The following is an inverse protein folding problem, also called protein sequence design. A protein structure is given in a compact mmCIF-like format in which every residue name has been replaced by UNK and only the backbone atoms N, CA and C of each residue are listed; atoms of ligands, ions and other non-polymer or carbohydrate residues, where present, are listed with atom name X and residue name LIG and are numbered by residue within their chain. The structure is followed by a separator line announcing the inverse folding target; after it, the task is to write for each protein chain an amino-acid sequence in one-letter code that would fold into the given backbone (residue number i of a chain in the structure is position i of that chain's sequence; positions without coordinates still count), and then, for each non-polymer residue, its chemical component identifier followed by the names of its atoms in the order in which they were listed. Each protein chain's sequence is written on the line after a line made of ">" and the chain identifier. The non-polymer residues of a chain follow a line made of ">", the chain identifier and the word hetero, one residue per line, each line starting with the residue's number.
data_IF_329246572016
#
_entry.id   IF_329246572016
#
_cell.length_a   1.000
_cell.length_b   1.000
_cell.length_c   1.000
_cell.angle_alpha   90.00
_cell.angle_beta   90.00
_cell.angle_gamma   90.00
#
_symmetry.space_group_name_H-M   'P 1'
#
loop_
_entity.id
_entity.type
_entity.pdbx_description
1 polymer ?
#
# COMPACT_ATOMS: atom_id res chain seq x y z
N UNK A 1 4.26 -12.72 -1.17
CA UNK A 1 5.32 -12.87 -2.27
C UNK A 1 4.44 -13.49 -3.14
N UNK A 2 3.78 -14.86 -3.42
CA UNK A 2 2.88 -15.43 -4.30
C UNK A 2 1.69 -14.44 -4.95
N UNK A 3 1.48 -13.82 -4.55
CA UNK A 3 0.74 -12.65 -5.10
C UNK A 3 1.37 -12.17 -6.12
N UNK A 4 2.72 -10.98 -6.09
CA UNK A 4 3.39 -10.70 -6.49
C UNK A 4 3.91 -11.34 -7.89
N UNK A 5 4.64 -12.45 -7.48
CA UNK A 5 4.91 -13.53 -8.75
C UNK A 5 3.80 -14.06 -9.43
N UNK A 6 2.69 -13.78 -9.10
CA UNK A 6 1.37 -14.20 -10.40
C UNK A 6 1.30 -12.94 -10.91
N UNK A 7 1.07 -11.68 -10.56
CA UNK A 7 0.90 -10.28 -11.49
C UNK A 7 2.21 -10.47 -12.02
N UNK A 8 3.52 -10.81 -11.50
CA UNK A 8 4.30 -11.01 -12.95
C UNK A 8 4.30 -11.60 -14.06
N UNK A 9 3.96 -12.78 -13.82
CA UNK A 9 3.29 -13.58 -14.34
C UNK A 9 2.34 -13.34 -15.67
N UNK A 10 1.68 -12.33 -15.02
CA UNK A 10 0.63 -11.80 -16.15
C UNK A 10 1.22 -10.51 -16.75
N UNK A 11 2.77 -10.40 -16.65
CA UNK A 11 3.43 -9.22 -17.49
C UNK A 11 3.13 -7.90 -16.60
N UNK A 12 2.47 -7.80 -15.36
CA UNK A 12 2.07 -6.70 -14.41
C UNK A 12 3.58 -6.19 -13.69
N UNK A 13 4.50 -5.05 -14.05
CA UNK A 13 5.76 -4.67 -13.43
C UNK A 13 5.25 -4.49 -11.87
N UNK A 14 4.74 -5.43 -11.03
CA UNK A 14 4.79 -5.46 -9.14
C UNK A 14 6.07 -5.72 -8.89
N UNK A 15 5.77 -5.25 -7.55
CA UNK A 15 6.83 -5.55 -6.99
C UNK A 15 6.46 -5.22 -4.82
N UNK A 16 7.30 -5.86 -4.46
CA UNK A 16 7.19 -5.95 -2.80
C UNK A 16 7.99 -5.55 -2.08
N UNK A 17 7.86 -4.39 -1.01
CA UNK A 17 8.52 -3.62 0.08
C UNK A 17 7.83 -4.54 1.43
N UNK A 18 8.62 -5.69 2.26
CA UNK A 18 8.29 -5.85 3.15
C UNK A 18 9.07 -4.55 4.70
N UNK A 19 8.28 -3.78 5.56
CA UNK A 19 8.62 -3.42 6.43
C UNK A 19 9.18 -4.18 7.45
N UNK A 20 10.15 -4.27 7.71
CA UNK A 20 11.19 -5.25 8.72
C UNK A 20 11.05 -4.57 10.07
N UNK A 21 12.05 -3.37 9.72
CA UNK A 21 12.02 -2.44 10.75
C UNK A 21 10.79 -1.03 10.88
N UNK A 22 10.04 -0.70 11.58
CA UNK A 22 9.46 0.19 12.00
C UNK A 22 9.85 1.28 12.48
N UNK A 23 10.71 1.30 13.66
CA UNK A 23 11.19 2.50 14.53
C UNK A 23 12.56 1.77 14.98
N UNK A 24 13.74 2.94 14.66
CA UNK A 24 13.64 4.13 13.90
C UNK A 24 12.83 3.96 12.48
N UNK A 25 12.40 4.55 11.91
CA UNK A 25 11.34 4.48 10.67
C UNK A 25 12.41 4.55 9.55
N UNK A 26 12.89 3.92 8.58
CA UNK A 26 13.98 3.96 7.47
C UNK A 26 13.80 4.50 6.27
N UNK A 27 13.45 6.02 6.34
CA UNK A 27 13.48 6.98 5.83
C UNK A 27 13.98 7.16 4.62
N UNK A 28 14.91 6.75 4.59
CA UNK A 28 16.44 7.04 3.28
C UNK A 28 16.10 5.24 2.31
N UNK A 29 16.03 3.94 2.83
CA UNK A 29 15.43 2.66 2.32
C UNK A 29 14.07 2.82 1.76
N UNK A 30 13.25 3.21 2.38
CA UNK A 30 11.63 3.55 1.78
C UNK A 30 11.66 4.24 0.60
N UNK A 31 12.28 5.12 0.91
CA UNK A 31 12.43 5.87 -0.60
C UNK A 31 13.21 5.60 -1.63
N UNK A 32 14.04 5.16 -1.23
CA UNK A 32 15.21 4.49 -2.81
C UNK A 32 14.55 3.19 -3.00
N UNK A 33 13.66 2.64 -2.25
CA UNK A 33 13.16 1.43 -2.48
C UNK A 33 11.93 1.68 -3.68
N UNK A 34 11.03 2.67 -3.47
CA UNK A 34 10.15 2.63 -4.29
C UNK A 34 9.77 3.97 -5.21
N UNK A 35 11.32 4.92 -5.31
CA UNK A 35 11.56 5.97 -6.44
C UNK A 35 10.80 5.97 -7.50
N UNK A 36 11.16 4.67 -8.43
CA UNK A 36 10.45 4.30 -9.62
C UNK A 36 8.72 3.37 -9.71
N UNK A 37 8.15 3.56 -8.61
CA UNK A 37 6.69 3.02 -8.43
C UNK A 37 6.35 4.13 -9.18
N UNK A 38 5.12 4.15 -9.83
CA UNK A 38 4.22 4.86 -10.03
C UNK A 38 2.81 5.21 -9.20
N UNK A 39 2.42 3.59 -8.47
CA UNK A 39 1.70 3.43 -7.98
C UNK A 39 2.24 2.89 -6.71
N UNK A 40 1.73 2.83 -5.26
CA UNK A 40 2.13 2.29 -4.09
C UNK A 40 1.07 1.99 -3.14
N UNK A 41 0.93 0.68 -3.31
CA UNK A 41 -0.26 0.42 -2.27
C UNK A 41 0.41 0.44 -0.97
N UNK A 42 -0.14 1.00 -0.10
CA UNK A 42 0.25 0.67 1.43
C UNK A 42 -0.77 -0.38 2.27
N UNK A 43 -0.18 -1.25 2.60
CA UNK A 43 -1.75 -2.35 3.52
C UNK A 43 -1.27 -1.97 4.88
N UNK A 44 -2.55 -1.56 5.65
CA UNK A 44 -2.02 -1.59 7.20
C UNK A 44 -3.22 -2.72 7.88
N UNK A 45 -2.90 -3.44 9.26
CA UNK A 45 -3.73 -4.28 10.17
C UNK A 45 -4.10 -3.41 11.05
N UNK A 46 -3.79 -1.90 10.71
CA UNK A 46 -4.98 -1.15 12.25
C UNK A 46 -5.37 0.92 11.31
N UNK A 47 -6.29 0.72 12.07
CA UNK A 47 -6.46 2.27 11.25
C UNK A 47 -6.55 3.13 12.44
N UNK A 48 -6.32 4.45 12.02
CA UNK A 48 -6.22 5.65 12.93
C UNK A 48 -7.59 6.47 12.81
N UNK A 49 -7.97 6.20 13.49
CA UNK A 49 -9.43 6.76 13.59
C UNK A 49 -9.49 8.17 13.76
N UNK A 50 -10.06 9.13 12.59
CA UNK A 50 -9.70 11.05 12.65
C UNK A 50 -8.32 10.38 11.86
N UNK A 51 -7.77 9.99 11.69
CA UNK A 51 -6.48 10.43 10.92
C UNK A 51 -6.71 9.94 9.01
N UNK A 52 -5.55 9.88 8.09
CA UNK A 52 -5.84 10.00 6.93
C UNK A 52 -5.82 8.55 6.36
N UNK A 53 -5.80 7.97 7.41
CA UNK A 53 -5.75 5.95 7.04
C UNK A 53 -5.13 5.03 7.88
N UNK A 54 -3.93 4.31 8.11
CA UNK A 54 -3.21 3.53 8.89
C UNK A 54 -2.11 4.62 9.11
N UNK A 55 -1.25 3.62 10.42
CA UNK A 55 -0.48 3.97 10.40
C UNK A 55 0.80 4.08 9.98
N UNK A 56 0.89 2.85 9.18
CA UNK A 56 2.53 2.80 8.31
C UNK A 56 1.98 4.10 7.10
N UNK A 57 0.75 4.06 6.42
CA UNK A 57 0.11 4.79 5.73
C UNK A 57 0.63 6.60 5.66
N UNK A 58 0.36 6.67 6.89
CA UNK A 58 0.91 7.61 7.48
C UNK A 58 1.88 8.30 7.20
N UNK A 59 3.02 7.58 7.92
CA UNK A 59 4.41 7.70 7.96
C UNK A 59 5.08 7.68 6.32
N UNK A 60 4.60 6.94 5.59
CA UNK A 60 4.82 6.96 4.26
C UNK A 60 4.53 8.50 3.20
N UNK A 61 3.42 8.94 4.16
CA UNK A 61 2.82 9.71 3.36
C UNK A 61 3.87 11.37 3.54
N UNK A 62 4.39 11.13 4.74
CA UNK A 62 5.34 12.22 6.07
C UNK A 62 6.27 11.98 5.23
N UNK A 63 7.28 10.41 4.91
CA UNK A 63 8.05 10.63 4.47
C UNK A 63 8.25 11.03 3.14
N UNK A 64 7.23 11.02 2.20
CA UNK A 64 7.80 11.50 1.13
C UNK A 64 6.72 12.72 0.84
N UNK A 65 6.48 13.88 1.51
CA UNK A 65 5.94 14.82 1.41
C UNK A 65 6.44 16.04 0.82
N UNK A 66 7.98 15.87 1.01
CA UNK A 66 8.84 16.97 0.31
C UNK A 66 9.80 16.55 -0.63
N UNK A 67 8.85 15.56 -1.36
CA UNK A 67 9.27 14.70 -2.51
C UNK A 67 8.50 14.94 -3.55
N UNK A 68 9.48 15.73 -4.47
CA UNK A 68 9.04 16.94 -5.82
C UNK A 68 8.19 15.32 -7.10
N UNK A 69 8.44 14.18 -6.88
CA UNK A 69 7.89 13.37 -7.40
C UNK A 69 7.90 11.85 -6.49
N UNK A 70 6.23 11.45 -6.18
CA UNK A 70 6.29 10.42 -5.66
C UNK A 70 4.82 9.61 -6.25
N UNK A 71 4.97 8.34 -5.80
CA UNK A 71 3.91 7.70 -6.22
C UNK A 71 2.61 8.04 -6.42
N UNK A 72 1.28 7.66 -6.70
CA UNK A 72 -0.17 8.00 -6.23
C UNK A 72 0.01 6.82 -5.13
N UNK A 73 -0.52 7.04 -4.09
CA UNK A 73 -0.56 6.54 -2.67
C UNK A 73 -1.74 6.01 -2.49
N UNK A 74 -1.78 4.64 -1.88
CA UNK A 74 -3.32 3.96 -2.00
C UNK A 74 -3.02 3.30 -0.39
N UNK A 75 -4.02 3.18 0.15
CA UNK A 75 -4.38 2.63 1.25
C UNK A 75 -5.32 1.57 1.51
N UNK A 76 -4.80 0.23 1.95
CA UNK A 76 -5.97 -1.18 2.76
C UNK A 76 -5.79 -1.05 4.16
N UNK A 77 -6.97 -1.11 4.95
CA UNK A 77 -6.89 -1.51 6.11
C UNK A 77 -7.55 -2.92 5.89
N UNK A 78 -7.23 -4.01 6.49
CA UNK A 78 -7.35 -5.50 6.32
C UNK A 78 -6.65 -6.18 7.38
N UNK A 79 -7.09 -7.67 7.14
CA UNK A 79 -6.90 -8.38 8.58
C UNK A 79 -7.54 -8.11 9.78
N UNK A 80 -8.63 -7.17 9.94
CA UNK A 80 -8.88 -6.18 11.35
C UNK A 80 -9.61 -7.47 12.02
N UNK A 81 -9.34 -7.25 13.04
CA UNK A 81 -10.11 -8.74 14.51
C UNK A 81 -9.60 -10.33 14.23
N UNK A 82 -7.99 -10.23 13.04
CA UNK A 82 -7.71 -11.34 12.94
C UNK A 82 -8.12 -12.23 11.65
N UNK A 83 -8.77 -11.60 11.22
CA UNK A 83 -9.36 -11.97 9.52
C UNK A 83 -8.29 -12.96 8.59
N UNK A 84 -8.72 -13.59 8.48
CA UNK A 84 -7.68 -14.34 7.38
C UNK A 84 -7.56 -13.46 5.94
N UNK A 85 -6.40 -13.01 5.03
CA UNK A 85 -6.15 -12.70 3.96
C UNK A 85 -5.12 -13.41 2.84
N UNK A 86 -5.82 -14.01 2.30
CA UNK A 86 -5.11 -14.69 1.23
C UNK A 86 -4.57 -14.08 -0.02
N UNK A 87 -3.78 -14.63 -0.40
CA UNK A 87 -3.06 -14.32 -1.54
C UNK A 87 -3.86 -13.57 -2.67
N UNK A 88 -4.73 -13.78 -3.19
CA UNK A 88 -5.62 -13.42 -3.85
C UNK A 88 -6.39 -11.74 -3.50
N UNK A 89 -6.13 -11.51 -2.25
CA UNK A 89 -7.07 -10.28 -1.87
C UNK A 89 -6.15 -9.08 -2.40
N UNK A 90 -4.89 -9.70 -2.67
CA UNK A 90 -3.52 -8.66 -2.37
C UNK A 90 -3.41 -8.52 -4.16
N UNK A 91 -4.02 -9.49 -4.77
CA UNK A 91 -4.12 -9.50 -6.42
C UNK A 91 -5.44 -8.68 -6.50
N UNK A 92 -6.37 -8.81 -6.20
CA UNK A 92 -7.85 -7.74 -6.37
C UNK A 92 -7.66 -6.20 -5.91
N UNK A 93 -6.78 -5.81 -4.27
CA UNK A 93 -6.01 -4.88 -4.36
C UNK A 93 -5.15 -3.72 -5.17
N UNK A 94 -4.53 -4.84 -6.07
CA UNK A 94 -3.79 -4.40 -7.47
C UNK A 94 -4.65 -3.82 -8.46
N UNK A 95 -5.52 -4.99 -8.72
CA UNK A 95 -6.37 -4.90 -10.21
C UNK A 95 -7.09 -3.22 -9.77
N UNK A 96 -7.67 -2.96 -8.18
CA UNK A 96 -8.88 -2.01 -8.37
C UNK A 96 -7.70 -0.49 -8.20
N UNK A 97 -6.64 -0.86 -7.94
CA UNK A 97 -5.53 0.07 -8.03
C UNK A 97 -4.73 0.47 -9.62
N UNK A 98 -4.55 -0.41 -10.49
CA UNK A 98 -4.55 -0.73 -11.61
C UNK A 98 -5.92 0.25 -12.55
N UNK A 99 -6.82 -0.31 -12.63
CA UNK A 99 -7.98 0.09 -12.94
C UNK A 99 -8.47 1.83 -12.70
N UNK A 100 -7.84 2.29 -11.18
CA UNK A 100 -7.77 3.88 -11.10
C UNK A 100 -6.81 4.31 -12.00
N UNK A 101 -7.18 4.86 -13.34
CA UNK A 101 -6.27 5.60 -14.38
C UNK A 101 -6.32 7.11 -13.61
N UNK A 102 -7.08 7.89 -13.41
CA UNK A 102 -7.14 8.82 -13.19
C UNK A 102 -6.63 9.33 -11.81
N UNK A 103 -6.11 8.21 -10.41
CA UNK A 103 -5.93 8.43 -9.30
C UNK A 103 -7.14 8.65 -8.17
N UNK A 104 -8.17 8.56 -8.28
CA UNK A 104 -9.45 8.86 -7.71
C UNK A 104 -9.09 8.76 -6.44
N UNK A 105 -8.43 7.30 -6.50
CA UNK A 105 -8.45 7.19 -4.61
C UNK A 105 -7.29 6.65 -4.47
N UNK A 106 -6.23 8.12 -4.58
CA UNK A 106 -4.89 7.73 -4.41
C UNK A 106 -4.72 9.27 -2.93
N UNK A 107 -4.19 8.71 -2.11
CA UNK A 107 -3.87 9.35 -0.71
C UNK A 107 -5.19 9.64 0.16
N UNK A 108 -6.18 8.46 -0.74
CA UNK A 108 -7.36 7.87 1.00
C UNK A 108 -6.81 6.51 1.19
N UNK A 109 -8.00 6.09 1.83
CA UNK A 109 -8.06 4.50 2.47
C UNK A 109 -9.06 3.75 2.65
N UNK A 110 -9.33 2.36 1.74
CA UNK A 110 -10.23 1.61 2.12
C UNK A 110 -9.99 0.53 3.24
N UNK A 111 -11.14 0.04 3.36
CA UNK A 111 -11.23 -1.50 4.22
C UNK A 111 -11.47 -2.10 3.46
N UNK A 112 -10.92 -3.54 3.39
CA UNK A 112 -10.53 -4.84 2.87
C UNK A 112 -11.10 -5.83 3.66
N UNK A 113 -11.87 -6.56 2.60
CA UNK A 113 -12.59 -7.76 3.50
C UNK A 113 -13.26 -7.39 5.37
N UNK A 114 -13.46 -6.42 5.17
CA UNK A 114 -14.25 -6.02 6.26
C UNK A 114 -15.66 -6.16 6.48
N UNK A 115 -16.82 -6.53 7.38
CA UNK A 115 -18.27 -6.78 7.38
C UNK A 115 -18.91 -5.64 7.92
N UNK A 116 -19.65 -4.77 7.65
CA UNK A 116 -20.61 -3.66 8.61
C UNK A 116 -21.31 -4.40 9.58
#
# INVERSE_FOLDING_TARGET
>A
QMAIDELRGRGIKAGLVKLKLWRPFPFAEVKAAIKHAKKLIVTDRAISFGGPGGPVFSEIKSALYAETQRPLIYNYIYGLGGRDVPGSDFIGMFEKVLADLAGKAADTYEFWGVRE
#
